data_IF_338430725421
#
_entry.id   IF_338430725421
#
_cell.length_a   1.000
_cell.length_b   1.000
_cell.length_c   1.000
_cell.angle_alpha   90.00
_cell.angle_beta   90.00
_cell.angle_gamma   90.00
#
_symmetry.space_group_name_H-M   'P 1'
#
loop_
_entity.id
_entity.type
_entity.pdbx_description
1 polymer ?
#
# COMPACT_ATOMS: atom_id res chain seq x y z
N UNK A 1 17.23 -4.36 13.67
CA UNK A 1 15.98 -3.98 12.19
C UNK A 1 14.98 -4.53 12.56
N UNK A 2 13.91 -3.43 12.37
CA UNK A 2 12.25 -3.37 12.99
C UNK A 2 12.00 -4.69 11.93
N UNK A 3 10.63 -5.28 11.80
CA UNK A 3 10.04 -6.34 11.06
C UNK A 3 9.73 -5.59 10.26
N UNK A 4 9.45 -4.38 9.84
CA UNK A 4 9.51 -3.46 8.70
C UNK A 4 10.87 -3.14 7.51
N UNK A 5 11.95 -3.23 8.40
CA UNK A 5 12.92 -2.98 7.81
C UNK A 5 13.70 -4.21 7.38
N UNK A 6 12.82 -4.98 7.56
CA UNK A 6 13.36 -6.79 7.23
C UNK A 6 12.68 -6.77 6.36
N UNK A 7 11.28 -6.57 5.90
CA UNK A 7 10.37 -6.67 5.24
C UNK A 7 10.59 -5.72 3.92
N UNK A 8 10.98 -4.77 4.01
CA UNK A 8 11.34 -3.62 2.81
C UNK A 8 12.95 -4.22 1.88
N UNK A 9 13.65 -4.44 2.82
CA UNK A 9 15.03 -5.64 2.34
C UNK A 9 14.83 -6.16 1.09
N UNK A 10 14.16 -7.53 2.22
CA UNK A 10 13.18 -8.30 1.16
C UNK A 10 12.67 -8.01 -0.09
N UNK A 11 11.53 -7.19 -0.17
CA UNK A 11 10.93 -6.39 -1.41
C UNK A 11 11.94 -5.54 -2.30
N UNK A 12 12.95 -5.03 -1.65
CA UNK A 12 13.47 -4.29 -2.93
C UNK A 12 15.05 -5.18 -3.51
N UNK A 13 15.21 -6.38 -2.72
CA UNK A 13 16.19 -7.42 -3.23
C UNK A 13 15.78 -8.18 -3.90
N UNK A 14 14.06 -9.06 -3.74
CA UNK A 14 13.29 -9.62 -4.53
C UNK A 14 12.12 -9.34 -5.86
N UNK A 15 11.78 -8.06 -5.75
CA UNK A 15 10.37 -7.11 -6.54
C UNK A 15 11.62 -6.29 -7.57
N UNK A 16 10.99 -6.47 -8.75
CA UNK A 16 11.19 -5.75 -10.03
C UNK A 16 10.19 -4.71 -9.32
N UNK A 17 10.30 -3.00 -9.28
CA UNK A 17 9.01 -1.76 -8.87
C UNK A 17 9.22 -1.57 -10.05
N UNK A 18 7.48 -1.44 -11.09
CA UNK A 18 7.13 -1.32 -11.94
C UNK A 18 7.35 0.32 -11.77
N UNK A 19 7.30 1.18 -13.06
CA UNK A 19 7.37 2.72 -13.58
C UNK A 19 8.31 3.38 -12.62
N UNK A 20 9.31 2.70 -12.38
CA UNK A 20 10.49 3.61 -11.24
C UNK A 20 11.86 2.90 -11.56
N UNK A 21 13.08 4.13 -11.43
CA UNK A 21 14.57 3.38 -11.38
C UNK A 21 14.89 2.45 -10.53
N UNK A 22 15.30 1.32 -10.26
CA UNK A 22 15.99 0.05 -9.64
C UNK A 22 16.89 0.54 -8.94
N UNK A 23 17.88 1.07 -9.40
CA UNK A 23 18.84 1.44 -8.62
C UNK A 23 19.03 2.22 -6.89
N UNK A 24 18.15 3.39 -7.04
CA UNK A 24 17.62 4.03 -5.60
C UNK A 24 16.69 3.57 -5.43
N UNK A 25 16.08 2.26 -5.37
CA UNK A 25 15.25 1.66 -4.82
C UNK A 25 15.56 0.89 -3.75
N UNK A 26 15.75 1.86 -2.34
CA UNK A 26 16.24 0.92 -0.94
C UNK A 26 14.85 0.95 -0.12
N UNK A 27 14.57 2.27 0.12
CA UNK A 27 13.51 2.25 1.49
C UNK A 27 12.36 3.04 0.76
N UNK A 28 11.66 2.04 -0.04
CA UNK A 28 9.88 2.31 -0.32
C UNK A 28 8.95 2.79 0.94
N UNK A 29 8.22 3.52 0.80
CA UNK A 29 7.15 3.91 1.83
C UNK A 29 6.35 2.68 1.89
N UNK A 30 6.21 2.66 2.99
CA UNK A 30 5.69 0.96 3.80
C UNK A 30 3.95 1.77 4.08
N UNK A 31 3.44 1.36 3.21
CA UNK A 31 1.85 1.85 3.89
C UNK A 31 1.40 0.00 3.99
N UNK A 32 1.41 0.24 5.74
CA UNK A 32 0.56 -1.08 6.34
C UNK A 32 -1.35 -1.58 6.18
N UNK A 33 -2.01 0.50 6.28
CA UNK A 33 -3.37 -0.04 6.05
C UNK A 33 -3.63 1.21 5.36
N UNK A 34 -4.73 1.07 4.77
CA UNK A 34 -5.97 2.39 4.09
C UNK A 34 -7.31 2.02 4.63
N UNK A 35 -8.05 3.14 4.70
CA UNK A 35 -9.52 3.37 4.91
C UNK A 35 -9.76 4.99 4.67
N UNK A 36 -10.98 4.66 3.88
CA UNK A 36 -11.58 5.87 3.02
C UNK A 36 -10.27 6.11 2.49
N UNK A 37 -10.37 7.69 2.17
CA UNK A 37 -9.11 8.76 1.62
C UNK A 37 -8.04 8.33 2.43
N UNK A 38 -7.83 8.05 2.87
CA UNK A 38 -6.27 7.77 4.38
C UNK A 38 -5.68 6.49 3.88
N UNK A 39 -4.48 6.62 3.87
CA UNK A 39 -2.95 5.48 3.88
C UNK A 39 -2.58 5.56 5.13
N UNK A 40 -2.17 4.77 5.52
CA UNK A 40 -1.30 4.92 6.89
C UNK A 40 0.28 4.31 6.43
N UNK A 41 1.43 4.49 7.16
CA UNK A 41 2.74 4.10 7.22
C UNK A 41 2.94 3.23 8.54
N UNK A 42 4.20 2.38 8.60
CA UNK A 42 4.22 1.60 9.96
C UNK A 42 3.91 2.23 10.82
N UNK A 43 4.82 3.79 10.95
CA UNK A 43 4.30 4.88 11.87
C UNK A 43 3.45 5.60 12.60
N UNK A 44 1.84 4.75 11.65
CA UNK A 44 0.58 5.77 11.77
C UNK A 44 0.72 7.23 11.14
N UNK A 45 1.51 7.34 10.44
CA UNK A 45 1.42 8.74 9.94
C UNK A 45 0.06 8.22 9.19
N UNK A 46 -0.42 9.83 8.72
CA UNK A 46 -1.77 9.37 7.36
C UNK A 46 -1.50 10.03 6.32
N UNK A 47 -1.44 9.61 5.51
CA UNK A 47 -1.74 10.16 4.31
C UNK A 47 -2.86 10.01 3.60
N UNK A 48 -3.27 11.38 2.82
CA UNK A 48 -4.45 11.70 1.99
C UNK A 48 -3.89 11.14 0.58
N UNK A 49 -5.13 10.18 0.04
CA UNK A 49 -4.75 9.78 -1.26
C UNK A 49 -5.88 10.34 -2.01
N UNK A 50 -5.21 11.33 -2.38
CA UNK A 50 -5.87 12.49 -3.42
C UNK A 50 -6.15 11.85 -4.26
N UNK A 51 -5.38 11.16 -5.14
CA UNK A 51 -5.34 10.58 -6.91
C UNK A 51 -6.08 9.43 -6.72
N UNK A 52 -6.75 8.86 -5.46
CA UNK A 52 -7.67 7.29 -5.41
C UNK A 52 -6.27 6.27 -6.29
N UNK A 53 -5.24 6.69 -5.91
CA UNK A 53 -3.99 5.60 -5.92
C UNK A 53 -3.59 5.95 -7.68
N UNK A 54 -3.61 5.23 -8.83
CA UNK A 54 -3.77 5.56 -10.26
C UNK A 54 -4.93 5.38 -10.64
N UNK A 55 -5.80 6.37 -10.34
CA UNK A 55 -6.98 6.75 -10.31
C UNK A 55 -8.30 5.30 -10.51
N UNK A 56 -8.23 4.30 -9.68
CA UNK A 56 -8.70 3.13 -9.63
C UNK A 56 -9.46 3.06 -8.25
N UNK A 57 -8.99 3.68 -7.21
CA UNK A 57 -9.85 3.46 -5.61
C UNK A 57 -10.64 4.39 -5.16
N UNK A 58 -11.96 4.52 -6.46
CA UNK A 58 -12.89 5.31 -6.22
C UNK A 58 -13.60 5.39 -5.26
N UNK A 59 -14.19 4.17 -4.82
CA UNK A 59 -15.61 4.15 -3.07
C UNK A 59 -14.41 3.84 -2.10
N UNK A 60 -12.82 4.74 -2.17
CA UNK A 60 -12.59 4.85 -0.85
C UNK A 60 -12.10 3.33 -0.81
N UNK A 61 -10.81 3.14 0.57
CA UNK A 61 -9.85 2.03 0.73
C UNK A 61 -10.65 1.34 1.69
N UNK A 62 -11.07 0.26 1.78
CA UNK A 62 -11.27 -0.97 2.88
C UNK A 62 -13.31 -0.62 2.70
N UNK A 63 -13.82 -0.45 1.68
CA UNK A 63 -15.32 -0.33 1.33
C UNK A 63 -15.49 -1.39 1.69
N UNK A 64 -16.99 -1.53 2.73
CA UNK A 64 -17.22 -3.06 3.35
C UNK A 64 -18.31 -3.74 2.19
N UNK A 65 -19.15 -3.05 1.69
CA UNK A 65 -19.91 -3.72 0.66
C UNK A 65 -18.95 -4.59 -0.35
N UNK A 66 -18.11 -4.42 -0.68
CA UNK A 66 -17.20 -4.74 -1.39
C UNK A 66 -16.39 -6.12 -0.92
N UNK A 67 -16.12 -5.45 0.37
CA UNK A 67 -15.25 -6.88 0.80
C UNK A 67 -16.53 -8.00 1.15
N UNK A 68 -17.71 -7.80 1.62
CA UNK A 68 -18.35 -8.64 1.63
C UNK A 68 -19.02 -9.98 0.61
N UNK A 69 -19.16 -8.80 -0.69
CA UNK A 69 -19.41 -9.39 -1.89
C UNK A 69 -18.30 -10.42 -2.63
N UNK A 70 -17.31 -9.82 -2.35
CA UNK A 70 -15.71 -10.71 -2.40
C UNK A 70 -16.09 -11.92 -1.88
N UNK A 71 -16.33 -11.90 -0.72
CA UNK A 71 -16.26 -13.32 0.44
C UNK A 71 -17.23 -13.88 0.53
N UNK A 72 -18.40 -13.34 0.11
CA UNK A 72 -20.16 -14.11 -0.58
C UNK A 72 -19.82 -14.70 -1.73
N UNK A 73 -18.67 -14.54 -2.68
CA UNK A 73 -18.45 -15.15 -3.91
C UNK A 73 -17.08 -16.43 -3.99
N UNK A 74 -16.79 -16.07 -3.14
CA UNK A 74 -15.56 -17.56 -2.83
C UNK A 74 -16.33 -18.55 -2.22
#
# INVERSE_FOLDING_TARGET
MTKTEERLKFLTEHSYGTWRAQKGWKKPLFIKDAEGVYMYDDDNKRYLDFSSQLMCSNLGHKNKVVIEAIVKQL
#
